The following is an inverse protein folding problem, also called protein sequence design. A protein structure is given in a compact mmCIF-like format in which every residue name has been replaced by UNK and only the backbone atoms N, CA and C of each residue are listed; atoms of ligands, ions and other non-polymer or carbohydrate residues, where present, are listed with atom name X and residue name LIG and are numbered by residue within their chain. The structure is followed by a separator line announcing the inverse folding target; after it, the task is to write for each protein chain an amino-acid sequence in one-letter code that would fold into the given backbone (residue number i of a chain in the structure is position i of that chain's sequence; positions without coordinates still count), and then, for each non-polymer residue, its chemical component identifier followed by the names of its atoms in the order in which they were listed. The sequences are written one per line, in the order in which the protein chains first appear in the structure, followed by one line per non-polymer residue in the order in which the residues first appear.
data_IF_616104479380
#
_entry.id   IF_616104479380
#
_cell.length_a   1.000
_cell.length_b   1.000
_cell.length_c   1.000
_cell.angle_alpha   90.00
_cell.angle_beta   90.00
_cell.angle_gamma   90.00
#
_symmetry.space_group_name_H-M   'P 1'
#
loop_
_entity.id
_entity.type
_entity.pdbx_description
1 polymer ?
#
# COMPACT_ATOMS: atom_id res chain seq x y z
N UNK A 1 -20.13 5.75 2.94
CA UNK A 1 -19.22 5.53 3.90
C UNK A 1 -18.94 6.34 5.01
N UNK A 2 -19.16 5.79 6.24
CA UNK A 2 -18.59 7.05 7.28
C UNK A 2 -16.75 6.82 7.51
N UNK A 3 -16.54 7.33 7.50
CA UNK A 3 -14.91 8.20 7.38
C UNK A 3 -14.57 8.50 8.75
N UNK A 4 -13.00 8.48 9.31
CA UNK A 4 -13.00 8.33 10.36
C UNK A 4 -12.70 10.04 10.60
N UNK A 5 -12.37 10.84 11.73
CA UNK A 5 -11.83 11.86 11.75
C UNK A 5 -10.52 11.92 11.20
N UNK A 6 -9.50 11.06 11.91
CA UNK A 6 -8.16 11.12 11.34
C UNK A 6 -8.22 10.95 10.05
N UNK A 7 -8.86 10.04 9.33
CA UNK A 7 -8.76 10.08 7.90
C UNK A 7 -9.32 11.44 7.08
N UNK A 8 -10.48 11.55 7.54
CA UNK A 8 -10.97 13.34 7.10
C UNK A 8 -9.78 14.32 6.90
N UNK A 9 -9.19 14.67 8.39
CA UNK A 9 -8.17 15.43 8.58
C UNK A 9 -7.16 15.61 7.69
N UNK A 10 -6.62 14.20 6.85
CA UNK A 10 -5.74 13.94 6.06
C UNK A 10 -6.20 14.71 4.53
N UNK A 11 -7.56 14.10 3.96
CA UNK A 11 -8.40 14.70 2.83
C UNK A 11 -8.30 16.04 2.69
N UNK A 12 -8.60 16.37 3.97
CA UNK A 12 -8.50 17.97 4.03
C UNK A 12 -6.89 18.43 3.46
N UNK A 13 -6.33 18.01 3.36
CA UNK A 13 -4.85 18.74 2.64
C UNK A 13 -4.91 18.16 1.48
N UNK A 14 -5.83 18.22 0.58
CA UNK A 14 -6.26 17.68 -0.72
C UNK A 14 -7.39 18.47 -1.30
N UNK A 15 -6.79 19.68 -0.59
CA UNK A 15 -8.43 20.27 -1.32
C UNK A 15 -8.20 21.19 -2.57
N UNK A 16 -6.69 21.22 -3.27
CA UNK A 16 -6.74 21.36 -4.67
C UNK A 16 -7.32 20.07 -5.90
N UNK A 17 -7.75 18.65 -5.45
CA UNK A 17 -7.16 17.48 -6.07
C UNK A 17 -9.09 17.49 -6.11
N UNK A 18 -9.28 17.00 -7.62
CA UNK A 18 -10.20 16.41 -7.94
C UNK A 18 -11.10 15.60 -7.08
N UNK A 19 -12.25 15.44 -6.63
CA UNK A 19 -13.55 14.49 -6.00
C UNK A 19 -12.94 12.42 -6.27
N UNK A 20 -12.69 12.65 -7.14
CA UNK A 20 -12.25 11.11 -7.95
C UNK A 20 -10.60 11.00 -7.09
N UNK A 21 -9.76 12.07 -7.31
CA UNK A 21 -8.29 11.41 -6.33
C UNK A 21 -8.86 11.60 -4.82
N UNK A 22 -9.68 12.76 -3.95
CA UNK A 22 -9.75 12.36 -2.93
C UNK A 22 -10.76 10.97 -2.65
N UNK A 23 -11.71 10.78 -2.93
CA UNK A 23 -12.42 9.15 -3.03
C UNK A 23 -11.88 8.23 -3.40
N UNK A 24 -10.31 8.12 -4.47
CA UNK A 24 -9.81 7.19 -4.27
C UNK A 24 -8.72 6.93 -2.82
N UNK A 25 -8.19 8.19 -2.23
CA UNK A 25 -7.52 8.36 -1.09
C UNK A 25 -8.33 7.76 -0.31
N UNK A 26 -9.32 8.12 -0.16
CA UNK A 26 -10.57 7.64 1.15
C UNK A 26 -10.42 6.21 1.09
N UNK A 27 -10.85 5.41 0.08
CA UNK A 27 -10.78 3.70 -0.07
C UNK A 27 -9.53 3.46 0.13
N UNK A 28 -8.33 3.90 -0.11
CA UNK A 28 -7.04 3.31 0.16
C UNK A 28 -7.23 3.21 2.06
N UNK A 29 -7.14 4.57 2.57
CA UNK A 29 -6.62 5.16 3.77
C UNK A 29 -8.01 4.33 4.84
N UNK A 30 -8.92 3.92 4.39
CA UNK A 30 -10.39 3.21 4.64
C UNK A 30 -9.77 1.60 4.29
N UNK A 31 -9.14 0.87 4.02
CA UNK A 31 -9.50 -0.50 3.90
C UNK A 31 -8.37 -1.20 4.95
N UNK A 32 -8.69 -2.45 4.59
CA UNK A 32 -8.01 -3.97 6.09
C UNK A 32 -7.85 -3.11 7.04
N UNK A 33 -6.50 -4.13 7.79
CA UNK A 33 -6.69 -3.64 9.09
C UNK A 33 -5.84 -2.61 9.71
N UNK A 34 -5.82 -1.86 8.96
CA UNK A 34 -4.91 -0.20 9.03
C UNK A 34 -6.28 0.95 8.79
N UNK A 35 -7.51 0.52 8.00
CA UNK A 35 -8.47 1.33 7.79
C UNK A 35 -9.13 2.17 8.87
N UNK A 36 -9.12 3.48 8.62
CA UNK A 36 -9.38 4.62 9.63
C UNK A 36 -8.36 5.02 10.68
N UNK A 37 -7.47 4.67 10.46
CA UNK A 37 -6.61 4.65 11.60
C UNK A 37 -5.25 6.00 11.05
N UNK A 38 -5.89 6.20 9.93
CA UNK A 38 -5.02 7.59 9.09
C UNK A 38 -3.67 6.63 8.74
N UNK A 39 -2.95 5.42 9.00
CA UNK A 39 -1.78 5.03 8.30
C UNK A 39 -1.85 4.12 7.30
N UNK A 40 -0.99 4.20 6.03
CA UNK A 40 -0.81 3.51 5.52
C UNK A 40 0.50 2.72 5.38
N UNK A 41 0.58 1.09 4.84
CA UNK A 41 1.45 0.48 4.63
C UNK A 41 1.81 0.16 3.17
N UNK A 42 3.06 0.71 2.66
CA UNK A 42 3.59 0.44 0.61
C UNK A 42 4.33 -0.38 1.19
N UNK A 43 3.89 -1.81 0.06
CA UNK A 43 5.43 -2.21 0.17
C UNK A 43 5.74 -2.32 -1.37
N UNK A 44 6.97 -1.14 -1.59
CA UNK A 44 7.27 -0.68 -3.22
C UNK A 44 8.08 -2.29 -3.64
N UNK A 45 7.49 -2.71 -4.95
CA UNK A 45 8.24 -3.59 -5.51
C UNK A 45 7.91 -3.39 -6.83
N UNK A 46 9.20 -2.86 -7.45
CA UNK A 46 9.51 -2.32 -8.70
C UNK A 46 10.59 -3.31 -9.43
N UNK A 47 10.86 -4.24 -8.99
CA UNK A 47 12.12 -4.71 -9.15
C UNK A 47 11.94 -5.61 -10.39
N UNK A 48 10.71 -5.85 -10.83
CA UNK A 48 10.46 -7.26 -11.70
C UNK A 48 10.89 -6.17 -13.14
N UNK A 49 10.45 -5.04 -13.27
CA UNK A 49 10.95 -3.44 -14.16
C UNK A 49 12.81 -3.24 -14.31
N UNK A 50 12.95 -2.98 -13.52
CA UNK A 50 14.66 -2.65 -12.78
C UNK A 50 15.79 -4.13 -13.25
N UNK A 51 15.57 -5.32 -13.23
CA UNK A 51 16.46 -6.41 -12.98
C UNK A 51 16.06 -7.58 -13.32
N UNK A 52 14.86 -7.25 -14.06
CA UNK A 52 13.81 -8.69 -14.39
C UNK A 52 13.42 -9.66 -13.81
N UNK A 53 12.48 -10.35 -13.79
CA UNK A 53 12.06 -11.71 -13.41
C UNK A 53 12.92 -12.34 -12.50
N UNK A 54 14.20 -12.61 -12.63
CA UNK A 54 14.65 -13.97 -12.23
C UNK A 54 15.88 -13.18 -10.50
N UNK A 55 16.28 -12.18 -10.85
CA UNK A 55 17.34 -11.80 -9.48
C UNK A 55 16.24 -11.63 -8.34
N UNK A 56 14.93 -11.54 -8.12
CA UNK A 56 14.37 -11.12 -7.23
C UNK A 56 12.97 -11.98 -6.91
N UNK A 57 12.91 -12.66 -7.91
CA UNK A 57 11.68 -13.36 -8.01
C UNK A 57 11.59 -14.54 -8.52
N UNK A 58 12.80 -15.39 -8.67
CA UNK A 58 13.46 -16.33 -9.21
C UNK A 58 13.02 -17.57 -7.97
N UNK A 59 12.70 -18.56 -7.98
CA UNK A 59 11.94 -19.81 -7.30
C UNK A 59 13.84 -19.72 -6.67
N UNK A 60 13.51 -19.70 -5.04
CA UNK A 60 14.67 -20.15 -4.29
C UNK A 60 14.50 -21.28 -3.87
N UNK A 61 15.13 -22.47 -3.88
CA UNK A 61 14.61 -23.91 -3.56
C UNK A 61 15.06 -24.15 -2.12
N UNK A 62 16.20 -23.12 -1.79
CA UNK A 62 16.77 -23.68 -0.41
C UNK A 62 15.82 -22.97 0.51
N UNK A 63 15.44 -22.19 0.02
CA UNK A 63 14.21 -21.20 0.84
C UNK A 63 12.96 -21.98 1.60
N UNK A 64 12.92 -23.34 0.98
CA UNK A 64 11.59 -24.29 1.48
C UNK A 64 12.43 -25.07 2.53
N UNK A 65 13.65 -25.11 2.71
CA UNK A 65 13.77 -25.23 4.57
C UNK A 65 13.78 -24.29 5.37
N UNK A 66 13.19 -24.91 6.39
CA UNK A 66 12.32 -23.71 7.02
C UNK A 66 14.14 -23.15 7.88
N UNK A 67 15.24 -23.54 8.06
CA UNK A 67 16.56 -23.49 8.78
C UNK A 67 17.05 -22.56 7.43
N UNK A 68 17.14 -22.51 6.51
CA UNK A 68 17.53 -21.68 5.90
C UNK A 68 17.85 -20.13 6.28
N UNK A 69 18.91 -19.67 6.35
CA UNK A 69 19.37 -18.20 6.57
C UNK A 69 20.16 -17.86 5.84
#
# INVERSE_FOLDING_TARGET
MKITRKVKSILDNYDSDSPGVKANLARILMQGRLGGTGKLVILPVDQGFEHGPARSFAVNPDAYDPHYH
#
